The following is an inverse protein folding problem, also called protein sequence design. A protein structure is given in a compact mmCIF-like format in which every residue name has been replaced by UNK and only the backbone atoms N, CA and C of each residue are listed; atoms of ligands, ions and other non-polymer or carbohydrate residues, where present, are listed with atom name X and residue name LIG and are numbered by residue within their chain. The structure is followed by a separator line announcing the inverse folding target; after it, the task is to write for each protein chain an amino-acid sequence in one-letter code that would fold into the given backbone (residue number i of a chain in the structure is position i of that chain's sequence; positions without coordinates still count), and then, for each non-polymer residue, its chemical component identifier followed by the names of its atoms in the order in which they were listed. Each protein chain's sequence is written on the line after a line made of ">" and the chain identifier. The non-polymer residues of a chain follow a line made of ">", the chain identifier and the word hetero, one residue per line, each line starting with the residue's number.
data_IF_444045394528
#
_entry.id   IF_444045394528
#
_cell.length_a   1.000
_cell.length_b   1.000
_cell.length_c   1.000
_cell.angle_alpha   90.00
_cell.angle_beta   90.00
_cell.angle_gamma   90.00
#
_symmetry.space_group_name_H-M   'P 1'
#
loop_
_entity.id
_entity.type
_entity.pdbx_description
1 polymer ?
#
# COMPACT_ATOMS: atom_id res chain seq x y z
N UNK A 1 -7.52 -16.08 18.82
CA UNK A 1 -6.94 -16.01 18.06
C UNK A 1 -6.45 -14.75 17.05
N UNK A 2 -5.37 -14.21 16.65
CA UNK A 2 -4.88 -13.49 16.34
C UNK A 2 -4.90 -13.16 14.79
N UNK A 3 -5.04 -12.01 13.80
CA UNK A 3 -4.93 -12.11 12.51
C UNK A 3 -3.65 -11.25 12.31
N UNK A 4 -2.77 -11.24 11.08
CA UNK A 4 -1.62 -10.56 11.42
C UNK A 4 -1.91 -9.96 9.61
N UNK A 5 -1.73 -8.68 9.93
CA UNK A 5 -2.21 -7.48 8.89
C UNK A 5 -0.65 -7.27 8.28
N UNK A 6 -0.06 -7.32 6.95
CA UNK A 6 1.15 -7.10 6.12
C UNK A 6 0.66 -5.51 5.04
N UNK A 7 1.33 -4.40 5.68
CA UNK A 7 1.26 -3.57 4.46
C UNK A 7 2.98 -2.97 3.58
N UNK A 8 2.84 -2.20 3.08
CA UNK A 8 3.87 -1.74 2.13
C UNK A 8 4.39 -1.96 1.26
N UNK A 9 4.36 -0.86 -0.20
CA UNK A 9 4.48 -1.46 -1.59
C UNK A 9 3.66 -2.58 -2.29
N UNK A 10 2.35 -2.78 -1.79
CA UNK A 10 2.06 -3.87 -2.10
C UNK A 10 1.11 -3.33 -3.76
N UNK A 11 1.62 -3.57 -4.96
CA UNK A 11 0.76 -3.07 -6.08
C UNK A 11 0.30 -4.13 -7.32
N UNK A 12 0.57 -5.10 -6.73
CA UNK A 12 0.12 -5.87 -7.85
C UNK A 12 -0.59 -7.44 -6.91
N UNK A 13 -1.17 -7.99 -7.64
CA UNK A 13 -1.93 -8.96 -7.24
C UNK A 13 -1.00 -10.56 -6.47
N UNK A 14 0.23 -10.48 -7.39
CA UNK A 14 1.13 -11.46 -7.35
C UNK A 14 2.29 -10.88 -5.68
N UNK A 15 1.76 -9.66 -5.14
CA UNK A 15 2.59 -8.92 -4.34
C UNK A 15 1.42 -9.43 -2.91
N UNK A 16 0.44 -9.20 -3.24
CA UNK A 16 -0.64 -9.98 -2.09
C UNK A 16 -0.50 -11.63 -1.60
N UNK A 17 -0.54 -12.28 -2.77
CA UNK A 17 -0.10 -13.70 -2.89
C UNK A 17 1.43 -13.57 -2.23
N UNK A 18 2.45 -13.52 -2.45
CA UNK A 18 3.35 -13.63 -1.94
C UNK A 18 3.47 -13.10 -0.24
N UNK A 19 2.75 -11.79 0.03
CA UNK A 19 2.48 -12.01 1.04
C UNK A 19 1.47 -12.78 2.15
N UNK A 20 0.31 -13.76 1.27
CA UNK A 20 -0.68 -14.75 2.10
C UNK A 20 0.52 -15.61 2.22
N UNK A 21 1.47 -16.47 1.40
CA UNK A 21 2.59 -17.09 1.53
C UNK A 21 2.71 -16.69 2.71
N UNK A 22 3.43 -15.92 3.29
CA UNK A 22 4.22 -15.89 4.25
C UNK A 22 3.24 -15.40 5.74
N UNK A 23 2.19 -15.44 5.69
CA UNK A 23 1.25 -16.04 6.80
C UNK A 23 0.24 -14.58 6.72
N UNK A 24 0.19 -13.64 6.05
CA UNK A 24 -0.80 -12.57 6.18
C UNK A 24 -2.12 -12.61 5.90
N UNK A 25 -2.76 -12.47 6.88
CA UNK A 25 -4.78 -12.88 6.72
C UNK A 25 -5.15 -11.54 5.90
N UNK A 26 -4.29 -9.95 6.33
CA UNK A 26 -5.08 -9.31 5.84
C UNK A 26 -3.92 -8.03 4.96
N UNK A 27 -4.62 -7.23 4.22
CA UNK A 27 -3.77 -6.46 3.36
C UNK A 27 -4.07 -4.90 3.51
N UNK A 28 -2.85 -3.96 3.73
CA UNK A 28 -3.21 -2.84 3.99
C UNK A 28 -2.61 -2.05 2.18
N UNK A 29 -3.30 -1.11 1.82
CA UNK A 29 -2.66 -0.47 0.99
C UNK A 29 -2.82 1.16 0.90
N UNK A 30 -1.64 1.16 1.26
CA UNK A 30 -1.35 3.06 1.34
C UNK A 30 -1.00 3.74 0.23
N UNK A 31 0.35 3.81 -0.63
CA UNK A 31 0.59 4.42 -1.66
C UNK A 31 -0.38 4.13 -3.15
N UNK A 32 -0.46 2.77 -3.19
CA UNK A 32 -1.32 2.53 -4.47
C UNK A 32 -2.69 3.38 -4.82
N UNK A 33 -3.96 3.42 -3.59
CA UNK A 33 -4.52 4.04 -3.39
C UNK A 33 -4.55 5.51 -3.55
N UNK A 34 -3.84 5.87 -3.20
CA UNK A 34 -2.89 7.50 -3.39
C UNK A 34 -2.97 7.98 -4.69
N UNK A 35 -1.77 7.05 -5.31
CA UNK A 35 -2.06 7.19 -6.94
C UNK A 35 -2.87 6.89 -7.70
N UNK A 36 -4.00 6.09 -7.37
CA UNK A 36 -5.47 5.91 -8.25
C UNK A 36 -6.44 6.98 -7.40
N UNK A 37 -6.06 7.98 -6.87
CA UNK A 37 -7.05 9.12 -6.83
C UNK A 37 -6.20 10.51 -6.76
N UNK A 38 -4.77 10.22 -7.52
CA UNK A 38 -4.10 11.10 -8.63
C UNK A 38 -3.17 11.72 -7.66
N UNK A 39 -2.48 11.48 -7.03
CA UNK A 39 -1.12 11.41 -6.56
C UNK A 39 -0.26 10.87 -7.80
N UNK A 40 0.64 12.18 -7.93
CA UNK A 40 1.69 11.89 -9.26
C UNK A 40 2.91 11.47 -8.65
N UNK A 41 3.39 11.46 -7.31
CA UNK A 41 4.98 11.13 -6.76
C UNK A 41 5.51 12.40 -6.42
N UNK A 42 5.09 13.32 -6.43
CA UNK A 42 5.78 14.90 -6.24
C UNK A 42 7.17 14.71 -4.91
N UNK A 43 6.54 14.07 -3.49
CA UNK A 43 6.99 13.71 -2.67
C UNK A 43 7.32 15.31 -1.97
N UNK A 44 6.41 15.99 -1.95
CA UNK A 44 6.47 17.30 -1.43
C UNK A 44 5.06 17.14 -0.25
N UNK A 45 4.74 16.01 -0.08
CA UNK A 45 3.54 15.93 0.80
C UNK A 45 3.50 17.02 2.03
N UNK A 46 4.75 17.14 2.54
CA UNK A 46 4.86 17.91 4.06
C UNK A 46 4.95 19.14 4.04
N UNK A 47 5.10 19.84 2.12
CA UNK A 47 5.02 21.58 1.99
C UNK A 47 3.47 21.70 1.67
N UNK A 48 2.52 20.89 2.14
CA UNK A 48 1.17 21.29 2.04
C UNK A 48 0.90 21.64 0.61
N UNK A 49 1.57 21.66 -0.48
CA UNK A 49 1.41 22.16 -1.66
C UNK A 49 1.40 20.67 -3.03
N UNK A 50 0.27 19.53 -2.89
CA UNK A 50 0.17 18.63 -3.81
C UNK A 50 -0.23 19.55 -5.53
N UNK A 51 -0.16 19.16 -6.33
CA UNK A 51 -0.80 19.04 -7.60
C UNK A 51 -2.28 18.58 -7.67
#
# INVERSE_FOLDING_TARGET
>A
KVRLQTDGGLKTGLDVVKAAILGAESFGFGTAPMVALGCIYLRVCHLNNCA
#
